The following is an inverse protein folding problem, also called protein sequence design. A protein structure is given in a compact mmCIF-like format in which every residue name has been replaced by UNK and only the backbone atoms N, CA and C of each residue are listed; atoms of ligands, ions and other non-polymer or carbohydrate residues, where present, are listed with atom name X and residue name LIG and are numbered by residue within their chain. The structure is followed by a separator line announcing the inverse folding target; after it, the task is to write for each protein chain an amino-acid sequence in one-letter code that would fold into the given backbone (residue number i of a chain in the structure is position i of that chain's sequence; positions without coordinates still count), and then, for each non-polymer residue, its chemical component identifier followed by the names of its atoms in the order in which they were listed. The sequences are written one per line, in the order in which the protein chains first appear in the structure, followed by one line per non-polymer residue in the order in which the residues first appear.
data_IF_003002685691
#
_entry.id   IF_003002685691
#
_cell.length_a   1.000
_cell.length_b   1.000
_cell.length_c   1.000
_cell.angle_alpha   90.00
_cell.angle_beta   90.00
_cell.angle_gamma   90.00
#
_symmetry.space_group_name_H-M   'P 1'
#
loop_
_entity.id
_entity.type
_entity.pdbx_description
1 polymer ?
#
# COMPACT_ATOMS: atom_id res chain seq x y z
N UNK A 1 5.08 -13.24 -48.65
CA UNK A 1 4.76 -13.58 -50.00
C UNK A 1 6.18 -14.04 -51.06
N UNK A 2 6.73 -12.65 -50.84
CA UNK A 2 8.37 -13.04 -51.68
C UNK A 2 9.13 -14.38 -51.46
N UNK A 3 9.44 -14.29 -50.47
CA UNK A 3 10.43 -15.88 -50.10
C UNK A 3 9.58 -17.30 -50.77
N UNK A 4 8.69 -17.23 -50.59
CA UNK A 4 8.00 -18.99 -51.21
C UNK A 4 8.35 -18.64 -52.55
N UNK A 5 8.02 -17.82 -53.37
CA UNK A 5 7.81 -17.68 -54.61
C UNK A 5 9.42 -17.87 -55.65
N UNK A 6 10.26 -16.94 -54.64
CA UNK A 6 11.83 -17.07 -54.75
C UNK A 6 12.14 -18.45 -54.40
N UNK A 7 11.87 -18.86 -53.71
CA UNK A 7 12.38 -20.70 -53.40
C UNK A 7 11.56 -21.33 -54.24
N UNK A 8 10.55 -21.58 -54.57
CA UNK A 8 9.89 -22.38 -56.15
C UNK A 8 10.58 -21.75 -56.91
N UNK A 9 10.99 -20.67 -57.69
CA UNK A 9 11.63 -20.16 -58.76
C UNK A 9 13.04 -20.85 -59.22
N UNK A 10 13.73 -20.90 -57.33
CA UNK A 10 15.09 -21.61 -57.56
C UNK A 10 15.21 -22.87 -57.65
N UNK A 11 13.97 -23.79 -57.09
CA UNK A 11 13.63 -25.21 -57.46
C UNK A 11 13.44 -25.59 -58.82
N UNK A 12 12.43 -24.64 -59.99
CA UNK A 12 12.91 -24.57 -60.88
C UNK A 12 13.73 -24.38 -62.21
N UNK A 13 15.10 -23.53 -61.52
CA UNK A 13 16.11 -23.29 -61.61
C UNK A 13 17.06 -24.60 -61.82
N UNK A 14 16.87 -25.82 -60.74
CA UNK A 14 17.84 -26.48 -60.82
C UNK A 14 17.47 -27.73 -61.44
N UNK A 15 15.13 -27.86 -61.23
CA UNK A 15 14.96 -28.64 -61.87
C UNK A 15 15.31 -28.98 -63.51
N UNK A 16 15.31 -26.92 -63.99
CA UNK A 16 15.53 -27.24 -65.59
C UNK A 16 17.33 -27.88 -65.72
N UNK A 17 18.17 -27.65 -64.55
CA UNK A 17 19.32 -28.45 -65.03
C UNK A 17 19.51 -29.68 -64.88
N UNK A 18 18.71 -30.51 -64.01
CA UNK A 18 18.16 -32.13 -63.78
C UNK A 18 17.31 -32.20 -65.68
N UNK A 19 16.82 -32.01 -65.96
CA UNK A 19 15.91 -32.26 -67.15
C UNK A 19 17.20 -31.95 -68.30
N UNK A 20 18.11 -30.84 -68.38
CA UNK A 20 18.61 -31.00 -69.24
C UNK A 20 20.01 -32.29 -69.31
N UNK A 21 20.48 -32.63 -68.17
CA UNK A 21 20.89 -33.51 -67.98
C UNK A 21 20.66 -34.85 -68.62
N UNK A 22 19.26 -35.06 -68.14
CA UNK A 22 18.41 -36.21 -68.65
C UNK A 22 18.25 -36.33 -69.82
N UNK A 23 17.85 -34.88 -70.40
CA UNK A 23 17.56 -35.38 -72.01
C UNK A 23 19.10 -35.75 -72.58
N UNK A 24 20.36 -35.18 -72.29
CA UNK A 24 21.54 -35.53 -72.74
C UNK A 24 21.94 -36.82 -72.99
N UNK A 25 22.13 -37.48 -71.34
CA UNK A 25 21.81 -38.98 -71.24
C UNK A 25 21.06 -39.63 -72.24
N UNK A 26 19.81 -39.48 -72.17
CA UNK A 26 18.73 -40.01 -73.24
C UNK A 26 18.91 -40.34 -74.61
N UNK A 27 19.53 -38.81 -75.11
CA UNK A 27 20.20 -38.85 -76.35
C UNK A 27 21.32 -39.22 -76.67
N UNK A 28 22.27 -39.47 -75.90
CA UNK A 28 23.24 -40.29 -75.96
C UNK A 28 23.07 -41.80 -75.93
N UNK A 29 22.39 -42.25 -75.45
CA UNK A 29 21.08 -43.80 -74.99
C UNK A 29 20.77 -44.08 -76.07
N UNK A 30 20.44 -43.26 -77.10
CA UNK A 30 19.58 -43.60 -78.46
C UNK A 30 20.44 -43.73 -79.26
N UNK A 31 21.53 -44.05 -79.42
CA UNK A 31 22.54 -44.16 -80.27
C UNK A 31 22.77 -46.09 -80.20
N UNK A 32 23.36 -46.53 -79.16
CA UNK A 32 23.49 -47.87 -79.00
C UNK A 32 21.89 -48.61 -79.22
N UNK A 33 21.02 -48.02 -79.08
CA UNK A 33 20.07 -48.65 -79.08
C UNK A 33 19.29 -49.02 -80.79
N UNK A 34 19.81 -47.70 -81.26
CA UNK A 34 19.29 -47.65 -82.54
C UNK A 34 20.39 -48.36 -83.43
N UNK A 35 21.41 -48.57 -82.72
CA UNK A 35 22.61 -50.12 -83.21
C UNK A 35 22.08 -51.44 -83.55
N UNK A 36 21.47 -51.32 -82.48
CA UNK A 36 20.80 -53.06 -81.84
C UNK A 36 19.80 -52.98 -82.63
N UNK A 37 18.46 -52.09 -82.77
CA UNK A 37 17.45 -52.65 -83.33
C UNK A 37 16.88 -52.26 -84.52
N UNK A 38 17.73 -51.30 -85.09
CA UNK A 38 16.83 -50.63 -86.48
C UNK A 38 18.03 -49.61 -86.85
N UNK A 39 18.02 -48.67 -88.10
CA UNK A 39 19.07 -48.33 -88.52
C UNK A 39 19.41 -46.46 -87.72
N UNK A 40 20.92 -46.03 -87.64
CA UNK A 40 20.88 -44.50 -87.30
C UNK A 40 20.45 -43.83 -88.08
N UNK A 41 20.23 -43.27 -89.01
CA UNK A 41 19.34 -42.79 -89.79
C UNK A 41 18.34 -41.67 -88.98
N UNK A 42 17.94 -42.13 -88.30
CA UNK A 42 16.68 -41.39 -87.77
C UNK A 42 17.24 -41.06 -86.17
N UNK A 43 18.17 -41.64 -85.69
CA UNK A 43 18.68 -41.26 -84.15
C UNK A 43 20.28 -40.20 -84.50
N UNK A 44 20.34 -39.56 -85.77
CA UNK A 44 21.49 -39.22 -85.74
C UNK A 44 20.91 -37.33 -86.16
N UNK A 45 19.84 -37.63 -86.29
CA UNK A 45 18.86 -36.62 -86.67
C UNK A 45 17.96 -35.99 -85.03
N UNK A 46 17.32 -36.53 -85.28
CA UNK A 46 16.18 -36.52 -83.95
C UNK A 46 17.18 -36.02 -82.90
N UNK A 47 18.14 -36.72 -82.28
CA UNK A 47 18.76 -36.67 -81.05
C UNK A 47 19.44 -35.55 -81.11
N UNK A 48 20.16 -35.21 -81.70
CA UNK A 48 20.83 -33.62 -81.82
C UNK A 48 19.81 -32.75 -81.78
N UNK A 49 18.85 -32.70 -82.44
CA UNK A 49 17.98 -31.58 -82.50
C UNK A 49 17.15 -31.85 -81.09
N UNK A 50 16.87 -32.46 -80.72
CA UNK A 50 16.30 -32.70 -79.19
C UNK A 50 17.24 -32.16 -78.15
N UNK A 51 18.55 -32.34 -78.11
CA UNK A 51 19.80 -32.18 -77.22
C UNK A 51 19.70 -30.20 -77.17
N UNK A 52 20.41 -30.15 -78.74
CA UNK A 52 20.42 -28.44 -78.66
C UNK A 52 19.09 -27.84 -78.93
N UNK A 53 17.97 -28.05 -78.89
CA UNK A 53 16.89 -27.53 -78.16
C UNK A 53 16.39 -27.07 -76.79
N UNK A 54 16.98 -28.69 -76.41
CA UNK A 54 16.67 -28.44 -75.08
C UNK A 54 18.29 -27.76 -74.01
N UNK A 55 19.19 -27.74 -74.81
CA UNK A 55 20.60 -26.44 -74.16
C UNK A 55 19.79 -25.47 -74.42
N UNK A 56 19.50 -25.15 -75.42
CA UNK A 56 19.02 -24.24 -76.03
C UNK A 56 17.80 -23.10 -75.01
N UNK A 57 16.92 -23.68 -74.85
CA UNK A 57 15.93 -23.29 -73.88
C UNK A 57 16.56 -23.35 -72.51
N UNK A 58 17.24 -24.25 -71.70
CA UNK A 58 18.15 -24.48 -70.60
C UNK A 58 19.21 -23.07 -70.36
N UNK A 59 19.76 -22.29 -71.30
CA UNK A 59 21.08 -21.32 -71.23
C UNK A 59 20.01 -20.37 -71.36
N UNK A 60 18.86 -20.22 -72.39
CA UNK A 60 18.39 -19.03 -72.73
C UNK A 60 17.32 -18.70 -71.57
N UNK A 61 16.92 -19.35 -71.24
CA UNK A 61 15.03 -19.66 -70.62
C UNK A 61 15.06 -20.13 -69.10
N UNK A 62 16.13 -20.27 -68.81
CA UNK A 62 16.00 -21.07 -67.25
C UNK A 62 15.15 -20.45 -66.19
N UNK A 63 14.56 -21.41 -65.47
CA UNK A 63 13.78 -21.21 -64.21
C UNK A 63 12.31 -20.73 -65.10
N UNK A 64 12.27 -20.27 -66.44
CA UNK A 64 10.86 -19.90 -66.57
C UNK A 64 9.51 -20.57 -66.73
N UNK A 65 8.49 -20.49 -67.19
CA UNK A 65 7.48 -21.04 -66.87
C UNK A 65 7.53 -21.86 -68.35
N UNK A 66 8.28 -21.11 -69.36
CA UNK A 66 8.84 -22.09 -70.69
C UNK A 66 9.28 -23.22 -70.62
N UNK A 67 10.43 -23.34 -69.83
CA UNK A 67 10.92 -24.65 -69.57
C UNK A 67 10.63 -25.56 -69.03
N UNK A 68 9.46 -24.73 -67.88
CA UNK A 68 8.64 -26.00 -67.10
C UNK A 68 8.48 -26.91 -67.99
N UNK A 69 7.83 -26.99 -69.11
CA UNK A 69 6.45 -27.60 -69.67
C UNK A 69 7.35 -28.17 -71.26
N UNK A 70 8.48 -27.49 -71.37
CA UNK A 70 9.10 -27.64 -72.83
C UNK A 70 10.34 -28.49 -72.69
N UNK A 71 11.17 -28.73 -71.56
CA UNK A 71 12.14 -29.69 -71.16
C UNK A 71 11.30 -30.60 -70.88
N UNK A 72 10.36 -30.91 -70.32
CA UNK A 72 9.27 -32.24 -69.37
C UNK A 72 8.83 -32.72 -71.09
N UNK A 73 8.51 -32.45 -71.86
CA UNK A 73 8.12 -32.40 -73.31
C UNK A 73 9.16 -33.06 -73.90
N UNK A 74 10.47 -32.62 -73.89
CA UNK A 74 11.47 -32.93 -74.97
C UNK A 74 12.02 -34.00 -74.50
N UNK A 75 12.07 -34.37 -72.95
CA UNK A 75 12.22 -35.71 -72.32
C UNK A 75 11.09 -36.93 -72.88
N UNK A 76 9.62 -36.59 -72.74
CA UNK A 76 9.39 -37.41 -73.58
C UNK A 76 9.02 -37.52 -75.09
N UNK A 77 9.97 -36.48 -75.48
CA UNK A 77 9.83 -36.85 -77.08
C UNK A 77 11.28 -38.06 -77.41
N UNK A 78 12.31 -37.22 -76.78
CA UNK A 78 13.53 -38.63 -76.62
C UNK A 78 12.96 -40.27 -75.77
N UNK A 79 11.89 -40.44 -75.11
CA UNK A 79 11.69 -41.64 -74.96
C UNK A 79 10.86 -42.03 -75.66
N UNK A 80 10.29 -41.12 -76.76
CA UNK A 80 9.28 -41.62 -78.11
C UNK A 80 10.11 -41.98 -78.63
N UNK A 81 11.25 -41.45 -78.93
CA UNK A 81 12.53 -41.97 -79.89
C UNK A 81 13.10 -42.92 -79.39
N UNK A 82 13.34 -42.99 -78.06
CA UNK A 82 13.24 -44.70 -77.65
C UNK A 82 12.73 -45.83 -78.47
N UNK A 83 11.44 -45.34 -78.26
CA UNK A 83 10.78 -46.98 -78.61
C UNK A 83 10.68 -46.86 -79.79
N UNK A 84 10.83 -45.83 -80.50
CA UNK A 84 10.75 -46.04 -81.94
C UNK A 84 11.62 -46.65 -82.77
N UNK A 85 12.83 -46.16 -81.96
CA UNK A 85 14.61 -46.82 -82.58
C UNK A 85 14.87 -48.18 -81.85
N UNK A 86 13.86 -48.81 -80.63
CA UNK A 86 13.62 -50.17 -80.45
C UNK A 86 12.80 -51.06 -80.75
N UNK A 87 11.78 -50.35 -81.95
CA UNK A 87 10.77 -50.67 -82.62
C UNK A 87 9.79 -51.45 -81.76
N UNK A 88 9.50 -50.64 -81.10
CA UNK A 88 8.44 -50.59 -79.95
C UNK A 88 8.56 -51.83 -78.84
N UNK A 89 9.44 -52.15 -78.56
CA UNK A 89 9.54 -53.07 -77.36
C UNK A 89 9.42 -52.86 -75.88
N UNK A 90 8.97 -53.63 -75.04
CA UNK A 90 8.12 -53.09 -73.98
C UNK A 90 9.34 -52.62 -73.17
N UNK A 91 10.74 -52.88 -73.15
CA UNK A 91 11.51 -52.46 -71.81
C UNK A 91 11.87 -50.96 -72.17
N UNK A 92 11.65 -49.76 -73.51
CA UNK A 92 11.91 -48.76 -73.73
C UNK A 92 10.48 -48.76 -73.03
N UNK A 93 9.42 -48.70 -72.91
CA UNK A 93 8.10 -48.55 -72.50
C UNK A 93 8.34 -48.07 -70.92
N UNK A 94 9.25 -48.97 -70.38
CA UNK A 94 9.28 -48.25 -68.73
C UNK A 94 10.13 -46.90 -68.79
N UNK A 95 10.36 -46.55 -69.52
CA UNK A 95 11.06 -45.22 -69.98
C UNK A 95 9.88 -44.02 -69.84
N UNK A 96 8.58 -44.14 -69.69
CA UNK A 96 7.80 -43.35 -69.69
C UNK A 96 7.22 -43.05 -68.17
N UNK A 97 6.88 -44.36 -67.54
CA UNK A 97 7.41 -44.32 -66.02
C UNK A 97 7.73 -43.41 -65.09
N UNK A 98 9.22 -43.74 -65.99
CA UNK A 98 10.20 -43.77 -65.37
C UNK A 98 10.46 -41.49 -65.15
N UNK A 99 9.78 -40.88 -66.58
CA UNK A 99 10.09 -40.07 -66.96
C UNK A 99 9.23 -38.86 -66.20
N UNK A 100 7.19 -39.59 -66.26
CA UNK A 100 6.67 -39.32 -64.83
C UNK A 100 6.86 -39.16 -63.81
N UNK A 101 7.84 -40.19 -63.15
CA UNK A 101 8.16 -39.65 -62.07
C UNK A 101 9.20 -38.59 -62.19
N UNK A 102 10.11 -38.81 -62.73
CA UNK A 102 11.18 -37.36 -62.62
C UNK A 102 10.63 -36.40 -63.27
N UNK A 103 9.77 -35.94 -63.41
CA UNK A 103 9.44 -34.90 -63.43
C UNK A 103 8.42 -34.29 -62.62
N UNK A 104 8.09 -35.03 -61.53
CA UNK A 104 7.66 -34.14 -60.04
C UNK A 104 8.64 -33.78 -59.55
N UNK A 105 10.38 -33.51 -59.99
CA UNK A 105 11.40 -32.51 -59.69
C UNK A 105 10.58 -30.72 -59.82
N UNK A 106 9.45 -30.38 -60.54
CA UNK A 106 9.06 -29.14 -60.56
C UNK A 106 8.14 -28.95 -59.84
N UNK A 107 7.91 -29.88 -59.07
CA UNK A 107 6.62 -29.93 -58.41
C UNK A 107 5.52 -29.33 -58.46
N UNK A 108 5.05 -29.55 -59.78
CA UNK A 108 3.71 -28.42 -60.24
C UNK A 108 3.02 -29.49 -61.00
N UNK A 109 2.18 -30.38 -60.52
CA UNK A 109 0.82 -31.61 -61.62
C UNK A 109 0.93 -30.98 -62.50
N UNK A 110 1.00 -29.49 -63.26
CA UNK A 110 0.17 -29.66 -64.25
C UNK A 110 1.24 -30.02 -65.71
N UNK A 111 2.38 -30.06 -65.08
CA UNK A 111 3.63 -30.70 -65.84
C UNK A 111 3.65 -32.17 -66.33
N UNK A 112 3.37 -33.07 -65.10
CA UNK A 112 2.99 -34.02 -65.03
C UNK A 112 1.73 -34.57 -65.89
N UNK A 113 0.72 -33.87 -65.64
CA UNK A 113 -0.45 -34.14 -66.78
C UNK A 113 -0.23 -33.81 -67.86
N UNK A 114 0.56 -32.39 -68.36
CA UNK A 114 0.94 -32.66 -69.71
C UNK A 114 2.03 -33.64 -70.19
N UNK A 115 2.74 -34.00 -69.54
CA UNK A 115 3.88 -35.49 -70.12
C UNK A 115 2.51 -36.31 -70.27
N UNK A 116 2.15 -36.87 -68.88
CA UNK A 116 0.76 -38.12 -69.56
C UNK A 116 -0.04 -37.51 -70.63
N UNK A 117 -0.51 -36.88 -71.12
CA UNK A 117 -1.48 -36.14 -72.05
C UNK A 117 -0.28 -36.18 -73.25
N UNK A 118 1.04 -36.26 -73.34
CA UNK A 118 1.66 -35.58 -74.54
C UNK A 118 2.04 -37.79 -74.49
N UNK A 119 2.24 -38.78 -73.63
CA UNK A 119 2.45 -39.53 -74.27
C UNK A 119 1.34 -40.66 -74.67
N UNK A 120 0.19 -40.27 -73.85
CA UNK A 120 -0.99 -40.75 -74.16
C UNK A 120 -1.61 -40.69 -75.86
N UNK A 121 -1.24 -39.02 -76.45
CA UNK A 121 -1.31 -38.97 -77.78
C UNK A 121 0.03 -39.69 -78.33
N UNK A 122 0.69 -39.80 -78.09
CA UNK A 122 1.74 -40.31 -78.94
C UNK A 122 1.43 -42.28 -79.05
N UNK A 123 0.99 -42.58 -77.95
CA UNK A 123 0.67 -43.80 -77.92
C UNK A 123 -0.86 -44.57 -78.73
N UNK A 124 -1.62 -43.36 -78.47
CA UNK A 124 -3.15 -43.73 -80.01
C UNK A 124 -2.56 -43.12 -81.13
N UNK A 125 -1.45 -41.83 -81.28
CA UNK A 125 -1.07 -41.43 -82.77
C UNK A 125 -0.27 -42.52 -83.71
N UNK A 126 0.41 -43.17 -82.49
CA UNK A 126 1.77 -43.63 -83.54
C UNK A 126 1.13 -45.33 -83.50
N UNK A 127 0.90 -45.82 -82.51
CA UNK A 127 0.04 -47.17 -83.12
C UNK A 127 -1.14 -47.47 -84.10
N UNK A 128 -1.81 -45.99 -84.65
CA UNK A 128 -2.81 -45.89 -85.42
C UNK A 128 -1.50 -46.19 -86.83
N UNK A 129 -0.69 -45.73 -86.89
CA UNK A 129 0.23 -45.13 -88.12
C UNK A 129 0.77 -46.32 -88.02
N UNK A 130 0.91 -46.98 -87.18
CA UNK A 130 1.36 -48.44 -86.99
C UNK A 130 0.76 -49.44 -87.98
N UNK A 131 -0.38 -49.26 -87.56
CA UNK A 131 -1.09 -50.43 -87.96
C UNK A 131 -1.72 -49.87 -89.51
N UNK A 132 -1.49 -48.80 -89.63
CA UNK A 132 -1.45 -48.39 -91.56
C UNK A 132 -0.01 -47.99 -92.15
N UNK A 133 0.66 -48.73 -91.93
CA UNK A 133 2.04 -49.35 -92.41
C UNK A 133 2.71 -48.29 -92.20
N UNK A 134 3.33 -46.87 -91.87
CA UNK A 134 3.42 -45.92 -91.75
C UNK A 134 5.22 -46.00 -91.61
N UNK A 135 5.58 -47.38 -91.09
CA UNK A 135 7.23 -47.10 -90.60
C UNK A 135 7.68 -46.86 -89.05
N UNK A 136 6.52 -46.81 -88.48
CA UNK A 136 6.22 -45.59 -86.96
C UNK A 136 5.91 -47.05 -85.65
N UNK A 137 6.71 -47.07 -84.66
CA UNK A 137 6.77 -48.10 -83.85
C UNK A 137 6.03 -47.37 -82.22
N UNK A 138 5.31 -47.71 -81.98
CA UNK A 138 4.37 -47.75 -80.46
C UNK A 138 4.73 -48.65 -79.82
N UNK A 139 3.92 -50.15 -80.55
CA UNK A 139 4.68 -51.47 -79.69
C UNK A 139 5.18 -52.37 -80.50
N UNK A 140 5.47 -53.87 -80.00
CA UNK A 140 6.10 -54.44 -81.45
C UNK A 140 5.02 -54.54 -82.57
N UNK A 141 3.93 -54.89 -81.81
CA UNK A 141 2.31 -55.00 -83.33
C UNK A 141 1.72 -53.77 -82.92
N UNK A 142 1.17 -53.14 -83.70
CA UNK A 142 -0.20 -52.45 -83.55
C UNK A 142 -1.29 -53.20 -82.82
N UNK A 143 -1.87 -53.01 -81.55
CA UNK A 143 -2.50 -53.35 -80.90
C UNK A 143 -3.46 -52.23 -79.81
N UNK A 144 -4.70 -52.00 -80.04
CA UNK A 144 -5.21 -50.90 -79.45
C UNK A 144 -5.69 -51.31 -78.10
N UNK A 145 -5.98 -52.81 -78.05
CA UNK A 145 -6.27 -53.41 -76.13
C UNK A 145 -5.41 -52.85 -75.35
N UNK A 146 -3.88 -53.31 -76.00
CA UNK A 146 -2.64 -53.17 -75.15
C UNK A 146 -2.60 -51.67 -74.89
N UNK A 147 -2.67 -50.54 -75.97
CA UNK A 147 -3.01 -49.54 -75.90
C UNK A 147 -3.99 -48.44 -74.41
N UNK A 148 -5.18 -48.95 -74.76
CA UNK A 148 -6.09 -49.01 -73.66
C UNK A 148 -5.63 -49.11 -72.50
N UNK A 149 -4.89 -50.63 -72.35
CA UNK A 149 -4.63 -51.10 -70.26
C UNK A 149 -3.13 -50.30 -70.31
N UNK A 150 -2.24 -49.83 -71.59
CA UNK A 150 -1.15 -48.62 -70.87
C UNK A 150 -2.01 -47.44 -70.21
N UNK A 151 -2.90 -47.04 -70.99
CA UNK A 151 -3.43 -46.09 -71.04
C UNK A 151 -3.97 -45.59 -69.42
N UNK A 152 -4.58 -47.09 -69.27
CA UNK A 152 -4.82 -47.20 -67.37
C UNK A 152 -4.35 -46.81 -66.47
N UNK A 153 -2.88 -47.95 -66.68
CA UNK A 153 -1.32 -47.72 -65.63
C UNK A 153 -1.08 -46.01 -65.51
N UNK A 154 -1.19 -45.73 -66.59
CA UNK A 154 -0.37 -44.22 -66.73
C UNK A 154 -1.63 -42.87 -66.13
N UNK A 155 -2.76 -42.95 -66.26
CA UNK A 155 -3.75 -42.78 -65.70
C UNK A 155 -3.83 -42.84 -63.95
N UNK A 156 -3.68 -43.59 -63.50
CA UNK A 156 -3.24 -44.42 -61.89
C UNK A 156 -1.92 -43.97 -61.62
N UNK A 157 -0.99 -43.70 -62.30
CA UNK A 157 0.13 -43.40 -61.61
C UNK A 157 0.03 -42.19 -62.09
N UNK A 158 -0.33 -41.05 -62.76
CA UNK A 158 -0.33 -40.31 -62.72
C UNK A 158 -1.51 -39.44 -61.60
N UNK A 159 -2.65 -40.17 -60.69
CA UNK A 159 -3.15 -40.02 -60.62
C UNK A 159 -2.31 -40.03 -58.76
N UNK A 160 -1.51 -40.77 -58.58
CA UNK A 160 -0.79 -41.05 -57.19
C UNK A 160 0.23 -40.09 -57.42
N UNK A 161 1.01 -39.43 -58.66
CA UNK A 161 1.67 -38.60 -58.86
C UNK A 161 1.53 -37.10 -58.49
N UNK A 162 0.09 -36.92 -58.42
CA UNK A 162 -0.39 -35.60 -58.34
C UNK A 162 -0.69 -35.88 -57.17
N UNK A 163 -0.97 -37.12 -56.26
CA UNK A 163 -1.63 -37.12 -55.14
C UNK A 163 -0.45 -36.22 -53.89
N UNK A 164 1.08 -37.20 -54.12
CA UNK A 164 2.08 -36.98 -53.75
C UNK A 164 2.95 -35.54 -54.30
N UNK A 165 2.03 -34.80 -55.19
CA UNK A 165 3.08 -33.82 -55.83
C UNK A 165 2.31 -32.61 -54.54
N UNK A 166 0.79 -32.24 -54.62
CA UNK A 166 0.27 -31.53 -53.61
C UNK A 166 0.79 -31.57 -52.48
N UNK A 167 0.97 -33.02 -51.78
CA UNK A 167 1.43 -33.08 -50.17
C UNK A 167 3.00 -32.73 -49.90
N UNK A 168 3.79 -32.83 -51.24
CA UNK A 168 4.88 -32.18 -51.25
C UNK A 168 4.80 -30.97 -51.11
N UNK A 169 4.24 -30.55 -51.95
CA UNK A 169 4.35 -28.59 -51.85
C UNK A 169 3.83 -27.71 -50.98
N UNK A 170 2.49 -28.62 -49.96
CA UNK A 170 1.82 -28.29 -48.98
C UNK A 170 3.02 -28.48 -47.91
N UNK A 171 3.72 -29.15 -47.30
CA UNK A 171 4.93 -29.99 -46.76
C UNK A 171 6.48 -28.66 -46.81
N UNK A 172 6.73 -28.45 -47.86
CA UNK A 172 7.76 -27.35 -48.65
C UNK A 172 7.28 -25.93 -47.84
N UNK A 173 5.90 -25.36 -48.20
CA UNK A 173 5.36 -24.13 -48.08
C UNK A 173 5.17 -24.25 -46.30
N UNK A 174 4.87 -24.85 -45.66
CA UNK A 174 4.36 -25.03 -44.25
C UNK A 174 6.00 -25.17 -43.80
N UNK A 175 7.45 -25.52 -44.46
CA UNK A 175 8.83 -25.55 -43.57
C UNK A 175 9.39 -24.16 -44.06
N UNK A 176 8.99 -23.22 -45.44
CA UNK A 176 9.31 -22.38 -45.24
C UNK A 176 8.76 -21.04 -44.43
N UNK A 177 7.18 -21.24 -44.09
CA UNK A 177 6.39 -20.32 -43.33
C UNK A 177 7.14 -20.40 -41.94
N UNK A 178 7.58 -21.60 -41.61
CA UNK A 178 8.23 -21.94 -39.89
C UNK A 178 9.42 -21.67 -40.12
N UNK A 179 10.65 -21.49 -40.80
CA UNK A 179 11.83 -21.00 -40.64
C UNK A 179 11.38 -19.28 -40.79
N UNK A 180 10.77 -19.04 -42.00
CA UNK A 180 10.27 -17.52 -41.28
C UNK A 180 9.86 -17.17 -40.35
N UNK A 181 9.10 -17.55 -39.60
CA UNK A 181 8.60 -17.21 -38.14
C UNK A 181 9.99 -17.36 -37.12
N UNK A 182 10.61 -18.75 -37.04
CA UNK A 182 11.74 -18.90 -36.48
C UNK A 182 12.75 -17.86 -36.30
N UNK A 183 13.05 -17.58 -37.85
CA UNK A 183 14.11 -15.88 -37.96
C UNK A 183 13.69 -14.46 -37.69
N UNK A 184 12.25 -14.86 -37.42
CA UNK A 184 11.52 -13.27 -36.95
C UNK A 184 11.76 -13.04 -35.24
N UNK A 185 11.57 -14.71 -34.97
CA UNK A 185 11.62 -14.48 -33.83
C UNK A 185 12.94 -14.06 -32.90
N UNK A 186 14.32 -14.42 -33.84
CA UNK A 186 15.63 -14.46 -33.21
C UNK A 186 16.10 -13.11 -33.67
N UNK A 187 16.26 -11.75 -32.57
CA UNK A 187 17.09 -10.74 -33.20
C UNK A 187 18.00 -10.33 -32.16
N UNK A 188 18.95 -11.56 -32.73
CA UNK A 188 20.18 -11.06 -32.48
C UNK A 188 20.82 -11.22 -31.04
N UNK A 189 19.96 -12.33 -30.09
CA UNK A 189 20.19 -12.30 -28.81
C UNK A 189 18.76 -12.51 -27.36
N UNK A 190 17.93 -11.49 -28.14
CA UNK A 190 16.78 -11.79 -27.61
C UNK A 190 15.34 -12.24 -28.22
N UNK A 191 14.50 -12.63 -27.77
CA UNK A 191 13.04 -13.54 -28.34
C UNK A 191 11.93 -12.01 -28.86
N UNK A 192 12.29 -12.06 -29.90
CA UNK A 192 11.10 -11.20 -30.44
C UNK A 192 9.71 -11.71 -30.53
N UNK A 193 8.72 -11.54 -29.46
CA UNK A 193 7.69 -12.31 -29.88
C UNK A 193 6.58 -12.05 -30.42
N UNK A 194 6.63 -10.46 -30.96
CA UNK A 194 5.59 -9.78 -31.80
C UNK A 194 5.79 -10.29 -33.04
N UNK A 195 4.98 -11.42 -33.66
CA UNK A 195 5.32 -11.55 -35.03
C UNK A 195 3.73 -11.61 -35.55
N UNK A 196 2.97 -10.81 -35.41
CA UNK A 196 1.47 -10.19 -35.94
C UNK A 196 2.07 -9.89 -37.40
N UNK A 197 3.27 -8.74 -37.66
CA UNK A 197 3.14 -8.63 -38.89
C UNK A 197 3.64 -9.97 -40.39
N UNK A 198 3.79 -10.70 -39.53
CA UNK A 198 4.19 -11.97 -40.11
C UNK A 198 3.42 -12.34 -41.12
N UNK A 199 3.11 -12.63 -42.13
CA UNK A 199 1.67 -13.33 -43.20
C UNK A 199 1.94 -14.90 -43.04
N UNK A 200 1.36 -15.88 -42.54
CA UNK A 200 1.41 -17.24 -42.54
C UNK A 200 -0.29 -17.76 -42.82
N UNK A 201 0.00 -18.78 -43.38
CA UNK A 201 -1.34 -19.55 -44.34
C UNK A 201 -1.72 -20.89 -43.81
N UNK A 202 -0.31 -21.67 -43.57
CA UNK A 202 -0.32 -23.23 -43.18
C UNK A 202 -0.68 -23.75 -41.64
N UNK A 203 -1.81 -24.30 -41.21
CA UNK A 203 -2.00 -24.80 -40.38
C UNK A 203 -0.88 -24.32 -39.10
N UNK A 204 -0.18 -25.35 -39.38
CA UNK A 204 0.85 -25.28 -38.33
C UNK A 204 2.12 -23.92 -38.03
N UNK A 205 2.23 -23.32 -38.82
CA UNK A 205 2.25 -21.77 -39.21
C UNK A 205 1.43 -20.86 -38.27
N UNK A 206 0.31 -21.25 -38.43
CA UNK A 206 -1.02 -20.21 -37.31
C UNK A 206 -0.88 -20.25 -36.63
N UNK A 207 -0.60 -21.97 -35.99
CA UNK A 207 -0.86 -22.51 -34.35
C UNK A 207 0.41 -21.98 -33.58
N UNK A 208 1.76 -22.10 -34.41
CA UNK A 208 2.85 -21.67 -34.07
C UNK A 208 2.86 -19.97 -33.96
N UNK A 209 2.62 -19.40 -34.50
CA UNK A 209 2.06 -18.17 -34.75
C UNK A 209 1.09 -17.37 -33.12
N UNK A 210 0.05 -18.16 -33.52
CA UNK A 210 -0.86 -17.82 -32.05
C UNK A 210 -0.26 -18.10 -30.74
N UNK A 211 0.77 -19.04 -30.72
CA UNK A 211 1.15 -20.08 -29.20
C UNK A 211 2.58 -18.63 -29.45
N UNK A 212 3.32 -18.00 -30.00
CA UNK A 212 3.85 -16.80 -29.67
C UNK A 212 3.61 -15.77 -29.40
N UNK A 213 2.27 -15.10 -30.07
CA UNK A 213 1.53 -14.06 -29.98
C UNK A 213 0.87 -14.37 -28.18
N UNK A 214 0.39 -15.38 -27.28
CA UNK A 214 -0.04 -15.65 -26.17
C UNK A 214 1.00 -15.75 -25.68
N UNK A 215 2.18 -16.36 -26.02
CA UNK A 215 3.59 -16.01 -25.01
C UNK A 215 3.84 -14.52 -24.85
N UNK A 216 3.82 -13.66 -25.99
CA UNK A 216 3.98 -12.06 -26.34
C UNK A 216 2.98 -11.67 -25.06
N UNK A 217 1.67 -11.56 -24.91
CA UNK A 217 0.89 -11.55 -23.82
C UNK A 217 1.00 -11.43 -22.28
N UNK A 218 1.36 -12.51 -22.35
CA UNK A 218 1.82 -13.27 -21.01
C UNK A 218 3.11 -13.07 -20.24
N UNK A 219 4.42 -12.38 -21.22
CA UNK A 219 5.32 -11.89 -20.55
C UNK A 219 5.00 -10.99 -20.88
N UNK A 220 4.47 -9.93 -21.26
CA UNK A 220 3.83 -8.57 -20.67
C UNK A 220 3.41 -8.27 -19.82
N UNK A 221 1.97 -8.88 -19.36
CA UNK A 221 1.51 -8.85 -18.18
C UNK A 221 2.09 -9.38 -17.27
N UNK A 222 3.42 -10.27 -17.31
CA UNK A 222 4.10 -10.51 -16.02
C UNK A 222 4.76 -8.90 -15.96
N UNK A 223 5.43 -8.73 -16.89
CA UNK A 223 6.37 -7.28 -17.00
C UNK A 223 5.82 -6.16 -16.51
N UNK A 224 4.45 -6.14 -16.79
CA UNK A 224 3.69 -5.15 -16.04
C UNK A 224 3.54 -5.09 -15.07
N UNK A 225 3.01 -6.50 -14.07
CA UNK A 225 2.81 -7.34 -12.65
C UNK A 225 4.15 -6.65 -12.02
N UNK A 226 5.73 -7.05 -12.58
CA UNK A 226 6.50 -6.67 -11.71
C UNK A 226 6.71 -5.05 -11.55
N UNK A 227 6.91 -4.56 -12.46
CA UNK A 227 6.71 -3.49 -12.69
C UNK A 227 5.93 -2.61 -11.58
N UNK A 228 4.51 -2.69 -11.32
CA UNK A 228 3.21 -2.57 -10.13
C UNK A 228 4.44 -2.97 -8.86
N UNK A 229 4.80 -4.26 -8.91
CA UNK A 229 5.05 -4.73 -7.66
C UNK A 229 6.35 -3.95 -6.62
N UNK A 230 7.44 -3.50 -7.97
CA UNK A 230 8.33 -3.02 -7.23
C UNK A 230 7.99 -1.64 -6.75
N UNK A 231 7.12 -1.12 -7.74
CA UNK A 231 6.39 0.76 -7.24
C UNK A 231 5.96 0.44 -5.92
N UNK A 232 4.84 -0.88 -5.76
CA UNK A 232 4.08 -1.03 -4.33
C UNK A 232 5.37 -1.33 -3.11
N UNK A 233 6.52 -2.10 -3.31
CA UNK A 233 7.59 -2.30 -2.49
C UNK A 233 8.02 -1.43 -2.12
N UNK A 234 8.90 -0.31 -2.98
CA UNK A 234 9.46 0.71 -2.39
C UNK A 234 8.21 1.93 -1.49
N UNK A 235 6.95 1.56 -1.97
CA UNK A 235 6.15 2.63 -1.22
C UNK A 235 5.82 1.82 0.35
N UNK A 236 6.09 0.81 0.04
CA UNK A 236 5.61 0.03 1.55
C UNK A 236 6.79 0.01 2.19
N UNK A 237 8.48 0.56 1.79
CA UNK A 237 9.50 0.65 1.92
C UNK A 237 9.30 2.12 2.65
N UNK A 238 8.91 2.80 2.06
CA UNK A 238 8.57 4.41 2.13
C UNK A 238 7.80 4.59 3.44
N UNK A 239 6.75 4.05 3.79
CA UNK A 239 5.17 3.69 4.58
C UNK A 239 6.08 3.50 5.91
N UNK A 240 6.99 2.43 5.87
CA UNK A 240 6.91 1.47 7.25
C UNK A 240 8.20 2.74 7.95
N UNK A 241 8.94 3.38 6.98
CA UNK A 241 10.25 4.59 7.24
C UNK A 241 9.38 5.62 8.24
N UNK A 242 8.31 6.19 7.35
CA UNK A 242 7.48 7.14 8.40
C UNK A 242 7.08 6.63 9.24
N UNK A 243 6.25 5.22 9.48
CA UNK A 243 5.49 4.86 10.73
C UNK A 243 6.64 4.75 11.82
N UNK A 244 7.78 4.31 11.80
CA UNK A 244 9.02 4.00 12.66
C UNK A 244 9.31 5.65 13.07
N UNK A 245 9.42 6.76 12.09
CA UNK A 245 9.73 7.91 12.61
C UNK A 245 8.57 8.47 13.34
N UNK A 246 7.39 8.21 13.25
CA UNK A 246 5.92 9.03 13.99
C UNK A 246 6.25 7.97 14.73
N UNK A 247 6.55 7.08 15.11
CA UNK A 247 6.32 5.94 16.45
C UNK A 247 7.34 6.56 17.43
N UNK A 248 8.67 6.97 16.55
CA UNK A 248 9.79 7.47 17.42
C UNK A 248 9.06 8.33 18.22
N UNK A 249 8.61 9.72 17.21
CA UNK A 249 8.00 10.95 17.85
C UNK A 249 6.92 10.77 18.71
N UNK A 250 6.19 9.55 18.51
CA UNK A 250 4.77 9.41 19.45
C UNK A 250 5.45 9.22 21.02
N UNK A 251 6.48 7.88 20.91
CA UNK A 251 7.63 7.49 22.15
C UNK A 251 7.76 8.89 22.85
N UNK A 252 8.59 9.97 21.97
CA UNK A 252 9.13 10.76 23.14
C UNK A 252 7.79 11.84 23.65
N UNK A 253 6.69 12.42 22.91
CA UNK A 253 5.41 12.45 23.37
C UNK A 253 5.02 11.98 24.53
N UNK A 254 5.12 10.52 24.90
CA UNK A 254 4.06 9.93 25.69
C UNK A 254 5.73 9.85 27.07
N UNK A 255 6.83 9.87 26.72
CA UNK A 255 7.77 9.79 27.58
C UNK A 255 7.38 11.47 28.43
N UNK A 256 7.26 12.98 27.87
CA UNK A 256 6.75 14.33 28.22
C UNK A 256 5.43 14.18 28.93
N UNK A 257 4.36 12.91 28.38
CA UNK A 257 3.12 13.08 29.24
C UNK A 257 3.80 12.55 30.15
N UNK A 258 4.32 11.37 30.41
CA UNK A 258 4.35 10.64 31.60
C UNK A 258 5.54 11.06 32.55
N UNK A 259 6.27 11.98 32.31
CA UNK A 259 6.91 13.43 33.43
C UNK A 259 5.84 14.26 34.11
N UNK A 260 5.11 14.59 33.02
CA UNK A 260 4.36 15.47 33.45
C UNK A 260 3.09 15.01 34.54
N UNK A 261 2.71 14.00 34.18
CA UNK A 261 2.27 13.02 34.79
C UNK A 261 2.79 12.99 36.53
N UNK A 262 3.71 12.18 36.55
CA UNK A 262 4.69 12.49 37.68
C UNK A 262 4.81 13.56 38.52
N UNK A 263 4.64 14.56 37.71
CA UNK A 263 4.49 16.19 38.50
C UNK A 263 3.32 16.70 38.79
N UNK A 264 2.02 16.26 38.14
CA UNK A 264 1.03 16.55 38.83
C UNK A 264 0.91 15.73 40.32
N UNK A 265 1.49 14.00 40.30
CA UNK A 265 1.08 13.26 41.75
C UNK A 265 2.05 13.97 42.19
N UNK A 266 3.41 14.35 42.42
CA UNK A 266 4.05 14.75 43.63
C UNK A 266 3.27 16.73 43.88
N UNK A 267 2.47 17.35 43.10
CA UNK A 267 1.90 18.49 43.56
C UNK A 267 0.58 18.55 44.45
N UNK A 268 0.29 17.10 43.79
CA UNK A 268 -1.17 16.77 44.60
C UNK A 268 -0.61 15.82 45.89
N UNK A 269 0.41 15.55 46.14
CA UNK A 269 0.93 14.71 47.45
C UNK A 269 1.29 15.95 48.52
N UNK A 270 2.30 17.25 47.50
CA UNK A 270 2.38 18.12 48.72
C UNK A 270 1.04 18.83 48.79
N UNK A 271 -0.05 19.06 48.17
CA UNK A 271 -1.39 19.84 48.09
C UNK A 271 -1.75 19.30 49.34
N UNK A 272 -1.69 17.93 49.48
CA UNK A 272 -2.57 16.83 50.63
C UNK A 272 -2.10 17.13 52.03
N UNK A 273 -0.51 17.16 51.56
CA UNK A 273 0.12 17.55 52.82
C UNK A 273 0.41 19.03 53.59
N UNK A 274 -0.22 19.70 52.60
CA UNK A 274 -0.17 21.55 53.03
C UNK A 274 -1.63 21.30 54.04
N UNK A 275 -2.59 20.78 52.85
CA UNK A 275 -4.23 21.00 53.73
C UNK A 275 -3.92 20.67 54.69
N UNK A 276 -3.30 19.06 55.07
CA UNK A 276 -3.90 18.74 56.40
C UNK A 276 -2.94 19.51 57.76
N UNK A 277 -1.91 20.06 57.32
CA UNK A 277 -0.92 20.83 58.18
C UNK A 277 -1.43 22.73 58.30
N UNK A 278 -2.20 22.89 57.40
CA UNK A 278 -3.42 23.71 57.30
C UNK A 278 -4.65 23.50 58.34
N UNK A 279 -5.36 22.08 58.06
CA UNK A 279 -6.40 22.00 58.91
C UNK A 279 -5.76 21.45 60.58
N UNK A 280 -4.64 21.23 60.98
CA UNK A 280 -4.06 21.12 62.06
C UNK A 280 -3.88 22.72 62.59
N UNK A 281 -3.41 23.12 61.88
CA UNK A 281 -3.24 25.03 62.60
C UNK A 281 -4.27 25.38 62.61
N UNK A 282 -5.25 25.14 61.79
CA UNK A 282 -7.13 26.13 61.82
C UNK A 282 -7.44 25.54 63.34
N UNK A 283 -7.66 24.04 63.59
CA UNK A 283 -7.60 23.19 65.11
C UNK A 283 -6.89 23.87 66.14
N UNK A 284 -5.73 24.21 66.26
CA UNK A 284 -5.04 25.06 67.19
C UNK A 284 -5.72 26.29 67.45
N UNK A 285 -5.93 27.29 66.17
CA UNK A 285 -6.71 28.73 66.47
C UNK A 285 -7.92 28.20 67.33
N UNK A 286 -8.86 27.04 66.66
CA UNK A 286 -10.17 27.01 67.00
C UNK A 286 -10.00 26.97 68.93
N UNK A 287 -9.22 26.39 69.39
CA UNK A 287 -8.84 26.15 70.54
C UNK A 287 -8.35 26.95 71.66
N UNK A 288 -7.57 27.76 71.01
CA UNK A 288 -7.45 29.21 71.38
C UNK A 288 -8.14 30.07 71.57
N UNK A 289 -9.34 30.15 70.46
CA UNK A 289 -10.19 31.10 70.09
C UNK A 289 -11.04 30.58 71.49
N UNK A 290 -11.32 29.44 71.79
CA UNK A 290 -12.49 28.69 73.11
C UNK A 290 -11.67 29.13 73.93
N UNK A 291 -10.76 29.22 74.55
CA UNK A 291 -9.53 29.69 75.52
C UNK A 291 -9.90 31.18 75.51
N UNK A 292 -9.97 32.32 74.84
CA UNK A 292 -10.04 33.42 74.85
C UNK A 292 -11.38 34.00 75.07
N UNK A 293 -12.91 32.80 74.77
CA UNK A 293 -14.55 33.03 74.91
C UNK A 293 -14.34 32.64 76.64
N UNK A 294 -13.43 31.78 76.99
CA UNK A 294 -13.80 31.69 78.47
C UNK A 294 -13.08 32.68 79.33
N UNK A 295 -11.78 32.90 78.77
CA UNK A 295 -10.62 34.64 79.67
C UNK A 295 -12.20 35.66 79.52
N UNK A 296 -12.92 35.97 78.28
CA UNK A 296 -13.37 37.57 78.46
C UNK A 296 -14.84 37.22 78.90
N UNK A 297 -15.47 36.02 78.73
CA UNK A 297 -16.42 35.53 79.39
C UNK A 297 -16.16 36.01 80.89
N UNK A 298 -15.47 35.03 81.67
CA UNK A 298 -15.23 35.41 83.38
C UNK A 298 -14.61 37.31 83.64
N UNK A 299 -13.96 37.78 82.52
CA UNK A 299 -13.86 39.33 82.65
C UNK A 299 -15.03 40.01 82.22
N UNK A 300 -16.44 39.79 81.85
CA UNK A 300 -17.77 40.14 81.63
C UNK A 300 -18.24 39.95 82.91
N UNK A 301 -18.26 38.70 83.73
CA UNK A 301 -18.77 38.13 84.64
C UNK A 301 -18.24 39.30 85.66
N UNK A 302 -17.01 39.90 85.77
CA UNK A 302 -16.07 40.74 86.70
C UNK A 302 -16.33 41.52 86.93
N UNK A 303 -16.59 42.31 85.84
CA UNK A 303 -17.00 43.65 85.60
C UNK A 303 -18.73 43.77 86.29
N UNK A 304 -19.13 42.68 85.93
CA UNK A 304 -20.66 42.76 86.55
C UNK A 304 -20.94 42.81 87.96
N UNK A 305 -20.03 41.78 88.52
CA UNK A 305 -19.91 42.16 90.55
C UNK A 305 -19.34 43.27 90.62
N UNK A 306 -18.60 44.11 89.94
CA UNK A 306 -17.77 45.37 90.30
C UNK A 306 -18.85 46.45 90.00
N UNK A 307 -19.40 45.85 89.01
CA UNK A 307 -20.56 46.64 89.14
C UNK A 307 -21.59 46.94 89.74
N UNK A 308 -22.22 46.24 90.53
CA UNK A 308 -22.80 45.36 91.63
C UNK A 308 -22.31 46.18 92.82
N UNK A 309 -21.09 45.68 92.95
CA UNK A 309 -20.37 46.22 94.46
C UNK A 309 -20.01 48.09 94.62
N UNK A 310 -19.75 48.63 93.49
CA UNK A 310 -19.68 50.16 93.00
C UNK A 310 -21.41 50.83 93.51
N UNK A 311 -22.72 49.79 92.96
CA UNK A 311 -23.80 50.20 93.35
C UNK A 311 -23.65 50.37 94.71
N UNK A 312 -23.97 49.42 95.49
CA UNK A 312 -23.92 49.21 97.08
C UNK A 312 -23.09 50.08 97.74
N UNK A 313 -21.80 50.66 97.08
CA UNK A 313 -20.85 51.54 97.95
C UNK A 313 -21.48 53.45 97.52
N UNK A 314 -22.35 53.02 95.99
CA UNK A 314 -23.07 54.40 96.06
C UNK A 314 -24.27 54.74 96.90
N UNK A 315 -24.62 53.28 97.27
CA UNK A 315 -25.71 53.33 98.44
C UNK A 315 -25.80 54.21 99.64
N UNK A 316 -24.44 53.05 100.54
CA UNK A 316 -23.64 53.30 101.67
C UNK A 316 -23.12 55.42 101.27
N UNK A 317 -22.64 55.78 100.39
CA UNK A 317 -22.00 57.41 100.14
C UNK A 317 -23.34 58.21 99.95
N UNK A 318 -24.26 57.68 99.72
CA UNK A 318 -25.34 58.09 99.85
C UNK A 318 -26.03 58.44 101.44
N UNK A 319 -26.25 57.39 102.33
CA UNK A 319 -26.07 57.29 103.49
C UNK A 319 -25.56 58.39 104.64
N UNK A 320 -23.98 57.99 104.21
CA UNK A 320 -22.82 58.94 104.65
C UNK A 320 -23.34 60.70 104.31
N UNK A 321 -22.96 61.08 103.32
CA UNK A 321 -23.78 62.19 102.86
C UNK A 321 -25.27 62.97 103.40
N UNK A 322 -25.98 62.41 104.23
CA UNK A 322 -27.64 62.12 104.31
C UNK A 322 -27.35 62.35 106.28
N UNK A 323 -26.22 61.39 107.04
CA UNK A 323 -25.53 61.85 108.07
C UNK A 323 -24.95 62.76 108.29
N UNK A 324 -24.02 62.97 107.31
CA UNK A 324 -22.99 64.59 107.53
C UNK A 324 -24.26 65.74 107.47
N UNK A 325 -25.35 66.16 106.70
CA UNK A 325 -25.96 66.80 106.83
C UNK A 325 -27.19 67.07 108.03
N UNK A 326 -27.28 65.76 108.66
CA UNK A 326 -28.12 65.83 109.71
C UNK A 326 -27.30 66.60 110.74
N UNK A 327 -25.76 65.60 110.50
CA UNK A 327 -25.07 66.07 111.62
C UNK A 327 -24.13 67.58 111.66
N UNK A 328 -24.54 68.24 110.43
CA UNK A 328 -24.60 69.48 110.11
C UNK A 328 -25.47 70.28 110.58
N UNK A 329 -26.66 70.46 110.46
CA UNK A 329 -28.09 70.86 111.47
C UNK A 329 -28.48 70.71 112.48
N UNK A 330 -27.76 69.17 113.58
CA UNK A 330 -26.94 69.35 114.55
C UNK A 330 -26.70 70.52 115.35
N UNK A 331 -25.63 70.04 114.83
CA UNK A 331 -24.23 71.22 115.17
C UNK A 331 -24.65 72.53 114.61
N UNK A 332 -25.77 73.25 114.18
CA UNK A 332 -26.08 74.75 113.98
C UNK A 332 -26.84 74.60 115.16
N UNK A 333 -28.06 73.90 115.38
CA UNK A 333 -28.57 73.85 116.46
C UNK A 333 -28.18 73.89 117.83
N UNK A 334 -27.13 73.56 117.88
CA UNK A 334 -26.31 73.27 119.34
C UNK A 334 -25.71 74.67 119.11
N UNK A 335 -25.34 75.29 118.04
CA UNK A 335 -24.34 77.05 118.18
C UNK A 335 -25.54 77.92 118.35
N UNK A 336 -26.75 77.43 117.84
CA UNK A 336 -27.30 78.80 118.46
C UNK A 336 -28.14 78.90 119.51
N UNK A 337 -28.18 77.63 120.27
CA UNK A 337 -28.32 77.20 121.53
C UNK A 337 -27.32 77.88 122.77
N UNK A 338 -26.11 77.40 121.96
CA UNK A 338 -24.83 77.94 122.97
C UNK A 338 -25.01 79.68 122.89
N UNK A 339 -25.10 80.21 121.65
CA UNK A 339 -25.30 81.62 121.33
C UNK A 339 -26.12 82.05 122.34
N UNK A 340 -26.99 81.45 122.81
CA UNK A 340 -28.29 81.83 123.51
C UNK A 340 -28.35 81.46 124.71
N UNK A 341 -27.05 81.21 125.31
CA UNK A 341 -26.52 81.01 127.19
C UNK A 341 -25.33 82.07 127.01
N UNK A 342 -25.03 82.66 126.21
CA UNK A 342 -24.28 83.94 126.65
C UNK A 342 -22.76 83.34 127.01
N UNK A 343 -22.40 83.94 127.58
CA UNK A 343 -21.22 83.73 128.37
C UNK A 343 -20.73 82.12 128.67
N UNK A 344 -21.64 81.93 129.33
CA UNK A 344 -21.72 80.49 129.67
C UNK A 344 -21.52 79.68 128.57
N UNK A 345 -21.75 79.26 127.18
CA UNK A 345 -22.22 79.05 126.32
C UNK A 345 -20.99 79.06 125.38
N UNK A 346 -19.72 79.63 125.80
CA UNK A 346 -18.73 80.12 124.72
C UNK A 346 -17.97 78.85 124.59
N UNK A 347 -17.66 77.65 125.72
CA UNK A 347 -17.04 76.66 124.99
C UNK A 347 -18.00 75.64 124.22
N UNK A 348 -18.96 75.37 124.67
CA UNK A 348 -19.56 74.90 123.62
C UNK A 348 -20.47 75.29 121.71
N UNK A 349 -20.32 76.44 121.92
CA UNK A 349 -20.24 77.03 120.84
C UNK A 349 -18.88 77.02 119.81
N UNK A 350 -17.84 76.74 120.50
CA UNK A 350 -16.65 76.56 119.51
C UNK A 350 -16.82 75.07 119.04
N UNK A 351 -17.18 74.07 120.22
CA UNK A 351 -17.40 72.50 119.58
C UNK A 351 -18.46 72.56 118.74
N UNK A 352 -19.56 73.24 118.85
CA UNK A 352 -20.47 73.02 118.03
C UNK A 352 -20.18 73.83 116.16
N UNK A 353 -19.45 75.00 116.09
CA UNK A 353 -18.41 75.19 115.05
C UNK A 353 -17.92 74.22 114.85
N UNK A 354 -17.09 73.66 115.63
CA UNK A 354 -16.20 72.83 115.03
C UNK A 354 -16.61 71.37 114.30
N UNK A 355 -17.63 70.82 114.69
CA UNK A 355 -18.55 70.03 114.45
C UNK A 355 -19.38 69.95 113.34
N UNK A 356 -19.90 71.69 112.96
CA UNK A 356 -20.05 71.81 111.68
C UNK A 356 -19.23 71.83 110.41
N UNK A 357 -18.29 72.14 111.09
CA UNK A 357 -17.05 72.60 109.87
C UNK A 357 -16.83 70.80 109.41
N UNK A 358 -16.82 70.22 110.30
CA UNK A 358 -16.52 68.37 110.00
C UNK A 358 -17.39 68.15 109.45
N UNK A 359 -18.65 68.15 109.88
CA UNK A 359 -19.71 67.73 109.02
C UNK A 359 -19.95 68.20 107.25
N UNK A 360 -19.93 69.57 107.32
CA UNK A 360 -19.75 70.02 106.05
C UNK A 360 -18.08 69.57 104.99
N UNK A 361 -17.57 69.01 105.65
CA UNK A 361 -16.01 68.47 105.25
C UNK A 361 -16.32 67.21 105.18
N UNK A 362 -17.38 66.51 105.87
CA UNK A 362 -17.61 64.92 105.45
C UNK A 362 -18.36 64.76 104.32
N UNK A 363 -19.66 65.98 104.33
CA UNK A 363 -20.72 65.84 102.88
C UNK A 363 -19.31 66.25 101.71
N UNK A 364 -18.30 66.88 101.88
CA UNK A 364 -17.62 67.32 100.80
C UNK A 364 -16.89 66.21 100.11
N UNK A 365 -16.52 65.43 101.12
CA UNK A 365 -15.57 64.10 101.01
C UNK A 365 -16.78 63.10 100.29
N UNK A 366 -18.14 62.92 100.43
CA UNK A 366 -19.08 61.90 100.11
C UNK A 366 -19.25 62.51 98.83
N UNK A 367 -19.49 63.79 98.19
CA UNK A 367 -19.68 64.21 97.11
C UNK A 367 -19.05 63.90 96.21
N UNK A 368 -17.66 64.46 96.66
CA UNK A 368 -16.07 63.82 95.66
C UNK A 368 -15.99 62.36 95.82
N UNK A 369 -16.50 60.99 96.89
CA UNK A 369 -16.34 59.61 96.28
C UNK A 369 -17.64 59.32 95.39
N UNK A 370 -18.85 60.23 95.44
CA UNK A 370 -20.04 59.66 94.82
C UNK A 370 -19.50 60.28 93.16
N UNK A 371 -18.68 61.10 92.78
CA UNK A 371 -18.08 61.29 91.76
C UNK A 371 -16.99 60.55 91.19
N UNK A 372 -16.46 60.07 92.02
CA UNK A 372 -15.37 58.85 91.32
C UNK A 372 -15.92 57.41 91.17
N UNK A 373 -17.45 57.19 92.12
CA UNK A 373 -18.15 56.14 91.83
C UNK A 373 -18.60 56.10 90.46
N UNK A 374 -19.19 57.65 90.07
CA UNK A 374 -20.01 57.50 88.78
C UNK A 374 -18.80 57.42 87.88
N UNK A 375 -17.93 58.20 87.62
CA UNK A 375 -16.79 57.40 86.71
C UNK A 375 -16.40 56.56 86.42
N UNK A 376 -16.37 55.54 87.93
CA UNK A 376 -15.85 54.35 87.91
C UNK A 376 -16.85 53.24 86.79
N UNK A 377 -18.71 53.50 86.99
CA UNK A 377 -19.66 52.80 86.91
C UNK A 377 -19.63 53.24 85.33
N UNK A 378 -19.00 54.20 84.55
CA UNK A 378 -19.12 54.31 83.17
C UNK A 378 -17.79 53.68 82.67
N UNK A 379 -16.41 53.49 83.31
CA UNK A 379 -15.33 52.73 83.23
C UNK A 379 -15.93 50.75 83.06
N UNK A 380 -16.74 50.60 83.82
CA UNK A 380 -17.08 49.28 83.91
C UNK A 380 -18.09 48.93 82.69
N UNK A 381 -19.31 50.05 82.31
CA UNK A 381 -20.26 49.74 81.82
C UNK A 381 -19.49 50.12 80.19
N UNK A 382 -18.25 50.55 79.68
CA UNK A 382 -17.24 50.51 78.89
C UNK A 382 -16.62 48.94 78.34
N UNK A 383 -16.26 48.73 79.59
CA UNK A 383 -15.50 47.32 79.39
C UNK A 383 -16.27 46.44 79.57
N UNK A 384 -17.12 46.29 79.74
CA UNK A 384 -18.54 45.18 79.88
C UNK A 384 -18.76 45.25 78.15
N UNK A 385 -19.08 45.97 77.58
CA UNK A 385 -19.39 46.16 75.99
C UNK A 385 -18.61 45.71 75.14
N UNK A 386 -17.07 46.11 75.85
CA UNK A 386 -15.84 45.99 75.02
C UNK A 386 -15.64 44.15 75.21
N UNK A 387 -15.85 43.84 76.29
CA UNK A 387 -16.09 42.46 76.63
C UNK A 387 -16.81 41.79 75.61
N UNK A 388 -18.03 41.89 75.44
CA UNK A 388 -19.27 42.06 74.59
C UNK A 388 -18.75 41.45 72.96
N UNK A 389 -18.01 42.99 72.60
CA UNK A 389 -17.23 42.56 71.34
C UNK A 389 -16.45 41.54 70.98
N UNK A 390 -15.59 41.64 72.27
CA UNK A 390 -14.84 40.42 71.98
C UNK A 390 -14.91 38.86 72.01
N UNK A 391 -16.13 38.62 72.72
CA UNK A 391 -17.14 37.63 72.54
C UNK A 391 -17.58 37.33 71.29
N UNK A 392 -18.20 38.20 70.79
CA UNK A 392 -18.86 38.30 69.18
C UNK A 392 -17.65 37.73 68.14
N UNK A 393 -16.89 39.03 68.25
CA UNK A 393 -15.64 38.50 67.50
C UNK A 393 -14.56 37.06 67.81
N UNK A 394 -14.59 36.82 68.59
CA UNK A 394 -14.68 35.31 68.71
C UNK A 394 -15.10 34.21 67.93
N UNK A 395 -16.18 34.24 68.18
CA UNK A 395 -17.57 33.79 67.84
C UNK A 395 -17.23 33.54 66.48
N UNK A 396 -17.04 34.65 65.55
CA UNK A 396 -16.93 34.69 64.12
C UNK A 396 -15.40 34.04 63.79
N UNK A 397 -14.55 33.97 64.40
CA UNK A 397 -13.88 33.47 64.27
C UNK A 397 -13.54 31.96 63.72
N UNK A 398 -14.38 31.65 65.15
CA UNK A 398 -14.66 29.90 65.23
C UNK A 398 -15.92 29.26 63.65
N UNK A 399 -16.56 30.63 63.63
CA UNK A 399 -16.91 30.11 62.30
C UNK A 399 -16.31 30.18 60.85
N UNK A 400 -15.48 31.17 60.77
CA UNK A 400 -14.61 31.40 59.86
C UNK A 400 -13.56 30.25 59.72
N UNK A 401 -12.67 30.00 60.87
CA UNK A 401 -12.20 27.95 60.72
C UNK A 401 -12.94 27.04 60.70
N UNK A 402 -13.89 27.02 61.02
CA UNK A 402 -14.92 25.87 60.33
C UNK A 402 -14.99 26.07 58.92
N UNK A 403 -15.50 27.09 58.30
CA UNK A 403 -15.25 26.98 56.90
C UNK A 403 -13.60 26.57 56.04
N UNK A 404 -12.90 27.44 56.71
CA UNK A 404 -11.25 26.57 56.50
C UNK A 404 -11.16 25.11 56.50
N UNK A 405 -11.50 24.48 57.70
CA UNK A 405 -11.33 23.29 57.61
C UNK A 405 -12.14 22.73 56.26
N UNK A 406 -13.00 23.20 56.51
CA UNK A 406 -14.21 22.51 55.28
C UNK A 406 -13.53 22.73 53.94
N UNK A 407 -13.29 23.56 53.88
CA UNK A 407 -12.11 23.64 52.31
C UNK A 407 -11.07 22.80 52.32
N UNK A 408 -10.23 22.54 53.30
CA UNK A 408 -9.22 21.76 53.40
C UNK A 408 -9.43 20.27 53.73
N UNK A 409 -10.88 20.24 53.74
CA UNK A 409 -11.35 18.60 53.63
C UNK A 409 -11.58 18.65 51.98
N UNK A 410 -12.60 19.70 51.07
CA UNK A 410 -12.52 19.49 49.68
C UNK A 410 -11.32 19.21 48.88
N UNK A 411 -10.57 20.13 49.72
CA UNK A 411 -8.86 19.77 48.58
C UNK A 411 -8.22 18.63 49.03
N UNK A 412 -8.28 18.00 49.96
CA UNK A 412 -7.57 16.56 50.55
C UNK A 412 -8.47 15.40 49.52
N UNK A 413 -9.70 15.52 49.80
CA UNK A 413 -10.48 14.56 48.60
C UNK A 413 -10.23 14.86 47.05
N UNK A 414 -10.44 16.02 46.40
CA UNK A 414 -9.92 16.62 45.35
C UNK A 414 -8.55 15.79 45.03
N UNK A 415 -7.53 15.84 45.51
CA UNK A 415 -6.77 15.90 45.28
C UNK A 415 -6.12 14.33 45.30
N UNK A 416 -7.27 13.39 46.06
CA UNK A 416 -7.24 11.76 45.92
C UNK A 416 -7.63 11.15 44.77
N UNK A 417 -8.93 11.78 44.60
CA UNK A 417 -9.57 11.76 43.03
C UNK A 417 -8.50 12.15 41.73
N UNK A 418 -7.60 13.05 42.35
CA UNK A 418 -7.01 13.33 41.10
C UNK A 418 -5.73 12.35 41.09
N UNK A 419 -4.84 11.79 42.44
CA UNK A 419 -4.06 11.06 42.18
C UNK A 419 -4.56 9.74 41.26
N UNK A 420 -6.08 9.10 41.54
CA UNK A 420 -6.69 7.65 41.32
C UNK A 420 -6.98 7.81 39.38
N UNK A 421 -7.52 9.24 39.36
CA UNK A 421 -7.23 9.62 37.37
C UNK A 421 -6.14 9.51 36.68
N UNK A 422 -4.84 10.08 37.85
CA UNK A 422 -3.17 9.98 37.21
C UNK A 422 -3.10 8.16 37.15
N UNK A 423 -2.93 7.84 37.99
CA UNK A 423 -2.99 6.33 38.27
C UNK A 423 -3.70 6.07 36.58
N UNK A 424 -4.86 6.00 36.24
CA UNK A 424 -5.23 5.38 34.88
C UNK A 424 -4.78 5.73 33.84
N UNK A 425 -4.69 7.13 33.71
CA UNK A 425 -3.71 7.94 32.55
C UNK A 425 -2.10 7.22 32.67
N UNK A 426 -1.45 6.79 33.76
CA UNK A 426 -0.88 5.92 33.69
C UNK A 426 -0.03 4.84 33.13
N UNK A 427 -0.97 4.16 33.54
CA UNK A 427 -1.79 2.76 33.08
C UNK A 427 -2.37 3.16 31.69
N UNK A 428 -2.67 3.86 31.05
CA UNK A 428 -2.85 4.70 29.71
C UNK A 428 -1.86 4.43 28.76
N UNK A 429 -1.06 5.20 29.36
CA UNK A 429 0.51 5.14 28.83
C UNK A 429 0.98 3.95 28.34
N UNK A 430 1.07 3.51 29.77
CA UNK A 430 2.01 2.25 29.46
C UNK A 430 1.74 1.00 28.51
N UNK A 431 0.31 1.06 28.34
CA UNK A 431 -1.04 0.61 27.00
C UNK A 431 -0.22 1.20 25.66
N UNK A 432 -0.16 2.56 25.34
CA UNK A 432 0.30 2.85 24.48
C UNK A 432 1.64 3.20 24.63
N UNK A 433 3.03 2.67 24.85
CA UNK A 433 3.55 2.05 25.04
C UNK A 433 4.33 0.88 24.39
N UNK A 434 3.65 -0.11 24.88
CA UNK A 434 3.46 -1.38 24.34
C UNK A 434 2.63 -1.43 22.76
N UNK A 435 2.09 -0.46 22.45
CA UNK A 435 1.41 -0.38 20.81
C UNK A 435 2.51 -0.01 20.03
N UNK A 436 3.22 1.11 20.49
CA UNK A 436 4.63 1.95 19.84
C UNK A 436 5.10 1.03 19.43
N UNK A 437 5.99 0.24 20.73
CA UNK A 437 6.73 -1.08 20.64
C UNK A 437 6.07 -2.12 19.43
N UNK A 438 5.06 -2.39 19.52
CA UNK A 438 4.72 -3.39 18.45
C UNK A 438 5.01 -2.46 16.69
N UNK A 439 4.35 -1.32 16.90
CA UNK A 439 4.52 -0.43 15.91
C UNK A 439 6.07 -0.34 15.18
N UNK A 440 6.66 0.02 15.75
CA UNK A 440 8.08 -0.39 15.90
C UNK A 440 8.57 -1.78 14.73
N UNK A 441 8.35 -2.57 15.29
CA UNK A 441 8.30 -4.49 15.24
C UNK A 441 7.81 -4.61 13.95
N UNK A 442 6.64 -3.94 13.56
CA UNK A 442 5.67 -4.29 12.52
C UNK A 442 6.61 -3.53 11.57
N UNK A 443 6.48 -1.97 11.40
CA UNK A 443 7.57 -1.16 10.65
C UNK A 443 8.83 -1.77 9.57
N UNK A 444 9.61 -3.06 11.38
CA UNK A 444 10.68 -3.10 10.49
C UNK A 444 9.95 -4.66 9.75
N UNK A 445 9.22 -5.10 10.15
CA UNK A 445 9.17 -6.56 9.26
C UNK A 445 8.32 -6.06 8.23
N UNK A 446 8.11 -4.92 7.94
CA UNK A 446 7.17 -4.56 6.90
C UNK A 446 8.34 -4.08 5.84
N UNK A 447 9.51 -3.69 6.60
CA UNK A 447 10.67 -2.76 5.46
C UNK A 447 11.57 -4.17 5.10
N UNK A 448 11.52 -5.14 5.78
CA UNK A 448 12.22 -6.57 5.22
C UNK A 448 11.43 -7.19 4.19
N UNK A 449 10.17 -7.26 4.31
CA UNK A 449 9.50 -7.90 3.29
C UNK A 449 9.25 -7.30 2.05
N UNK A 450 9.12 -6.07 2.25
CA UNK A 450 9.34 -4.75 1.02
C UNK A 450 10.86 -5.76 0.24
N UNK A 451 12.05 -5.43 1.56
CA UNK A 451 13.20 -5.87 0.23
C UNK A 451 12.69 -6.75 -0.41
N UNK A 452 12.51 -7.95 0.49
CA UNK A 452 12.59 -9.74 -0.48
C UNK A 452 11.65 -9.64 -1.61
N UNK A 453 10.73 -8.49 -1.46
CA UNK A 453 10.12 -8.56 -2.68
C UNK A 453 10.66 -8.03 -3.96
N UNK A 454 11.36 -6.65 -3.38
CA UNK A 454 12.10 -5.90 -4.39
C UNK A 454 12.97 -6.92 -4.77
N UNK A 455 13.81 -7.82 -4.16
CA UNK A 455 14.65 -8.52 -4.72
C UNK A 455 14.08 -9.90 -5.47
N UNK A 456 13.28 -9.91 -5.48
CA UNK A 456 11.64 -11.53 -6.21
C UNK A 456 11.96 -10.84 -7.35
N UNK A 457 11.18 -9.36 -7.51
CA UNK A 457 11.16 -8.45 -8.83
C UNK A 457 12.30 -8.16 -9.74
N UNK A 458 13.55 -7.69 -9.19
CA UNK A 458 14.41 -8.11 -9.44
C UNK A 458 15.18 -9.10 -10.53
N UNK A 459 14.48 -10.41 -10.12
CA UNK A 459 14.60 -12.22 -10.51
C UNK A 459 13.75 -12.08 -11.46
N UNK A 460 12.63 -11.61 -10.80
CA UNK A 460 11.77 -11.76 -12.39
C UNK A 460 11.33 -11.10 -13.39
N UNK A 461 12.20 -9.76 -13.03
CA UNK A 461 12.51 -9.41 -14.46
C UNK A 461 13.86 -9.68 -15.55
N UNK A 462 14.66 -10.08 -14.52
CA UNK A 462 15.66 -10.88 -15.10
C UNK A 462 15.58 -11.52 -15.89
N UNK A 463 14.30 -12.68 -15.30
CA UNK A 463 14.01 -14.04 -16.49
C UNK A 463 12.87 -13.82 -17.35
N UNK A 464 12.66 -12.53 -17.68
CA UNK A 464 11.91 -12.25 -18.82
C UNK A 464 12.61 -11.24 -19.70
N UNK A 465 13.74 -10.83 -18.97
CA UNK A 465 14.49 -9.85 -20.05
C UNK A 465 15.28 -10.03 -21.66
N UNK A 466 15.00 -11.86 -21.73
CA UNK A 466 15.32 -12.17 -23.02
C UNK A 466 14.71 -12.31 -24.13
N UNK A 467 12.97 -11.85 -23.69
CA UNK A 467 11.95 -11.43 -24.58
C UNK A 467 12.18 -9.79 -24.49
N UNK A 468 11.89 -9.77 -25.83
CA UNK A 468 11.69 -8.47 -26.42
C UNK A 468 9.98 -8.14 -26.15
N UNK A 469 9.86 -7.00 -25.69
CA UNK A 469 8.42 -6.53 -25.25
C UNK A 469 7.56 -5.36 -26.08
#
# INVERSE_FOLDING_TARGET
HTNIQQALQEIGRQADVLMLLLIMGCSILAVPIAWHYSSLDGVLIFSPVLSVLAAALCFSLRGTVITRYALPLLLCATVALHIQVSLGTIEFHFGVFVTLALVMVYREWRVVLACAAFFAMHHILFDRLQAWGYGIYCTTEADFQKIVLHATFVVAQTAVEIFILQKMVASYRQGIELQGLVNALDDGGQFNLDISGESVQTPLARELQALMLNLHDTVRTVTHSVRQMQTASHEIQTGSNDLSARTEQACSALEETARAASRVLAAGEHARALAADTDAMTRNATEAAHQGQAVVAALAESMDTIHQQSAEIAEIVAVVDGLAFQTNLLALNAAVEAARAGEQGRGFAVVAEEVRRLALRSADAAQQIRGLIQSSGQAIALGSSQSQDALAAMQQLQQASGNVTGSMREIMDSTQEQASAMADITQAIHQLEHSMSQNSALAEESHAAASSLQEQTVQMRRSVQAFKI
#
